data_IF_118493032185
#
_entry.id   IF_118493032185
#
_cell.length_a   1.000
_cell.length_b   1.000
_cell.length_c   1.000
_cell.angle_alpha   90.00
_cell.angle_beta   90.00
_cell.angle_gamma   90.00
#
_symmetry.space_group_name_H-M   'P 1'
#
loop_
_entity.id
_entity.type
_entity.pdbx_description
1 polymer ?
#
# COMPACT_ATOMS: atom_id res chain seq x y z
N UNK A 1 -0.01 19.27 4.42
CA UNK A 1 0.06 18.48 5.31
C UNK A 1 -0.58 18.10 6.33
N UNK A 2 0.06 19.26 7.61
CA UNK A 2 -1.19 19.34 8.45
C UNK A 2 -1.62 19.78 9.27
N UNK A 3 -2.75 20.18 8.35
CA UNK A 3 -4.22 20.23 8.53
C UNK A 3 -5.43 19.23 7.97
N UNK A 4 -4.89 18.43 7.31
CA UNK A 4 -5.20 16.99 6.50
C UNK A 4 -5.25 16.13 7.67
N UNK A 5 -3.58 16.02 8.28
CA UNK A 5 -3.08 15.12 9.01
C UNK A 5 -4.40 15.25 10.50
N UNK A 6 -4.32 16.59 11.20
CA UNK A 6 -4.63 17.28 11.90
C UNK A 6 -6.02 16.72 11.82
N UNK A 7 -7.09 16.77 10.81
CA UNK A 7 -8.33 17.06 10.52
C UNK A 7 -8.98 15.26 10.73
N UNK A 8 -8.30 14.42 10.46
CA UNK A 8 -8.45 13.12 10.04
C UNK A 8 -8.04 12.59 11.39
N UNK A 9 -7.11 12.79 12.32
CA UNK A 9 -6.81 12.46 13.46
C UNK A 9 -8.18 13.01 14.93
N UNK A 10 -8.60 13.82 14.42
CA UNK A 10 -9.60 14.39 15.25
C UNK A 10 -11.03 14.34 15.09
N UNK A 11 -10.95 13.51 13.28
CA UNK A 11 -12.69 12.65 12.93
C UNK A 11 -12.45 11.15 13.49
N UNK A 12 -11.61 10.30 13.73
CA UNK A 12 -10.77 9.29 14.21
C UNK A 12 -11.03 9.18 15.57
N UNK A 13 -10.43 10.38 16.18
CA UNK A 13 -11.07 10.54 17.66
C UNK A 13 -12.12 10.62 18.26
N UNK A 14 -13.20 11.30 17.45
CA UNK A 14 -14.34 11.02 17.56
C UNK A 14 -15.22 9.66 17.34
N UNK A 15 -14.39 9.24 17.13
CA UNK A 15 -15.03 7.48 17.04
C UNK A 15 -14.89 6.96 18.18
N UNK A 16 -13.74 7.14 18.80
CA UNK A 16 -13.05 6.51 20.39
C UNK A 16 -14.35 7.26 21.55
N UNK A 17 -15.01 8.53 20.90
CA UNK A 17 -15.87 9.31 21.95
C UNK A 17 -17.71 8.11 21.80
N UNK A 18 -17.56 7.08 20.61
CA UNK A 18 -18.72 6.53 20.81
C UNK A 18 -18.49 4.94 20.51
N UNK A 19 -18.45 4.81 22.18
CA UNK A 19 -18.45 2.85 22.16
C UNK A 19 -19.38 1.90 21.06
N UNK A 20 -19.99 2.60 21.31
CA UNK A 20 -20.96 1.49 19.84
C UNK A 20 -20.74 1.76 18.62
N UNK A 21 -19.80 2.47 18.07
CA UNK A 21 -18.96 2.61 16.69
C UNK A 21 -17.67 2.03 16.71
N UNK A 22 -16.67 1.47 18.08
CA UNK A 22 -15.77 0.82 18.27
C UNK A 22 -15.70 -0.78 18.18
N UNK A 23 -17.17 -1.55 18.24
CA UNK A 23 -17.72 -2.85 18.64
C UNK A 23 -17.17 -3.74 17.14
N UNK A 24 -16.85 -3.27 16.00
CA UNK A 24 -16.68 -4.08 14.97
C UNK A 24 -15.20 -3.95 15.18
N UNK A 25 -14.53 -2.96 15.51
CA UNK A 25 -12.76 -2.64 15.30
C UNK A 25 -12.22 -3.93 16.65
N UNK A 26 -12.89 -3.85 17.62
CA UNK A 26 -12.98 -4.61 18.66
C UNK A 26 -13.09 -6.31 17.86
N UNK A 27 -14.00 -6.57 17.66
CA UNK A 27 -14.51 -8.02 17.13
C UNK A 27 -13.30 -8.50 16.38
N UNK A 28 -12.70 -7.31 15.38
CA UNK A 28 -11.94 -8.22 14.83
C UNK A 28 -10.78 -8.01 15.12
N UNK A 29 -10.28 -7.29 16.11
CA UNK A 29 -8.95 -7.28 17.16
C UNK A 29 -8.86 -8.62 17.82
N UNK A 30 -10.08 -9.20 18.24
CA UNK A 30 -10.40 -10.77 19.24
C UNK A 30 -9.85 -11.38 18.20
N UNK A 31 -10.66 -11.28 17.07
CA UNK A 31 -10.78 -12.68 15.99
C UNK A 31 -9.01 -12.61 15.20
N UNK A 32 -8.32 -11.53 15.19
CA UNK A 32 -7.20 -11.62 15.01
C UNK A 32 -5.78 -12.27 15.60
N UNK A 33 -5.97 -11.75 17.16
CA UNK A 33 -5.91 -12.09 18.52
C UNK A 33 -6.32 -13.75 18.60
N UNK A 34 -6.71 -14.30 18.27
CA UNK A 34 -7.35 -15.53 18.20
C UNK A 34 -6.87 -16.89 17.18
N UNK A 35 -6.91 -16.03 15.96
CA UNK A 35 -5.94 -16.69 14.80
C UNK A 35 -4.30 -17.01 15.03
N UNK A 36 -4.05 -15.26 15.18
CA UNK A 36 -2.71 -15.46 15.72
C UNK A 36 -2.03 -16.23 16.83
N UNK A 37 -2.60 -16.69 17.79
CA UNK A 37 -2.80 -17.77 19.35
C UNK A 37 -3.08 -19.25 18.38
N UNK A 38 -4.05 -19.47 17.50
CA UNK A 38 -3.64 -20.69 16.84
C UNK A 38 -3.02 -20.55 16.34
N UNK A 39 -2.18 -19.90 15.04
CA UNK A 39 -0.38 -20.17 14.66
C UNK A 39 0.49 -20.31 15.17
N UNK A 40 0.11 -19.65 16.59
CA UNK A 40 1.80 -19.43 17.55
C UNK A 40 1.35 -20.96 18.30
N UNK A 41 0.89 -21.79 18.76
CA UNK A 41 0.47 -23.15 19.10
C UNK A 41 0.44 -23.95 18.27
N UNK A 42 0.89 -23.71 16.96
CA UNK A 42 0.86 -24.75 15.69
C UNK A 42 -0.34 -25.72 15.45
N UNK A 43 -1.47 -24.75 15.81
CA UNK A 43 -3.03 -25.52 15.22
C UNK A 43 -3.32 -24.67 13.94
N UNK A 44 -2.95 -25.13 12.64
CA UNK A 44 -3.38 -24.58 11.53
C UNK A 44 -3.77 -25.33 10.61
N UNK A 45 -4.83 -26.21 10.91
CA UNK A 45 -5.28 -26.52 9.98
C UNK A 45 -6.34 -25.96 8.30
N UNK A 46 -6.57 -26.34 7.70
CA UNK A 46 -6.42 -25.67 6.33
C UNK A 46 -7.90 -24.43 6.70
N UNK A 47 -8.79 -24.39 7.08
CA UNK A 47 -9.54 -23.13 7.59
C UNK A 47 -9.07 -22.17 8.22
N UNK A 48 -8.21 -22.17 9.56
CA UNK A 48 -7.68 -21.65 10.30
C UNK A 48 -6.09 -20.88 9.48
N UNK A 49 -5.73 -21.60 8.57
CA UNK A 49 -4.90 -21.26 7.52
C UNK A 49 -5.23 -20.11 6.49
N UNK A 50 -6.45 -20.48 5.66
CA UNK A 50 -7.16 -19.66 4.48
C UNK A 50 -7.37 -18.48 5.40
N UNK A 51 -7.93 -18.38 6.94
CA UNK A 51 -8.55 -17.46 7.55
C UNK A 51 -7.10 -16.40 7.66
N UNK A 52 -6.52 -17.02 8.25
CA UNK A 52 -5.74 -16.35 8.99
C UNK A 52 -4.39 -15.45 7.78
N UNK A 53 -4.34 -16.38 6.51
CA UNK A 53 -4.01 -15.42 4.86
C UNK A 53 -4.94 -14.35 4.48
N UNK A 54 -6.49 -14.77 4.81
CA UNK A 54 -7.40 -13.52 4.52
C UNK A 54 -7.45 -12.32 5.20
N UNK A 55 -7.20 -12.29 6.56
CA UNK A 55 -7.30 -11.43 7.31
C UNK A 55 -5.70 -11.24 7.65
N UNK A 56 -4.61 -11.06 7.27
CA UNK A 56 -3.15 -11.29 7.77
C UNK A 56 -2.99 -10.83 9.11
N UNK A 57 -3.70 -12.12 9.53
CA UNK A 57 -3.75 -12.68 11.34
C UNK A 57 -2.09 -12.64 11.72
N UNK A 58 -1.75 -13.53 11.01
CA UNK A 58 -0.12 -13.80 11.44
C UNK A 58 1.39 -12.92 11.01
N UNK A 59 0.68 -11.74 10.53
CA UNK A 59 1.66 -10.39 10.14
C UNK A 59 1.87 -9.78 11.06
N UNK A 60 3.76 -9.92 11.12
CA UNK A 60 4.51 -8.94 12.14
C UNK A 60 4.55 -10.02 13.36
N UNK A 61 4.44 -11.42 13.37
CA UNK A 61 4.50 -12.52 14.77
C UNK A 61 5.62 -12.62 14.73
N UNK A 62 6.56 -12.66 13.92
CA UNK A 62 7.87 -13.06 13.19
C UNK A 62 9.15 -12.38 13.21
N UNK A 63 8.94 -10.93 12.62
CA UNK A 63 10.17 -10.17 12.19
C UNK A 63 10.41 -9.22 13.63
N UNK A 64 10.31 -9.55 15.12
CA UNK A 64 10.52 -8.82 16.21
C UNK A 64 9.88 -7.41 16.25
N UNK A 65 10.19 -6.28 16.82
CA UNK A 65 9.97 -4.85 16.73
C UNK A 65 8.98 -4.44 15.57
N UNK A 66 10.28 -4.44 14.73
CA UNK A 66 10.17 -3.42 13.10
C UNK A 66 9.08 -4.34 12.71
N UNK A 67 9.05 -6.28 12.31
CA UNK A 67 7.94 -6.73 12.24
C UNK A 67 6.37 -6.72 12.53
N UNK A 68 6.57 -6.26 14.09
CA UNK A 68 5.34 -5.95 14.68
C UNK A 68 5.08 -4.55 13.84
N UNK A 69 5.42 -3.44 14.15
CA UNK A 69 4.94 -2.55 13.33
C UNK A 69 4.37 -2.26 12.10
N UNK A 70 5.39 -3.06 11.52
CA UNK A 70 4.60 -3.60 10.01
C UNK A 70 3.76 -4.25 9.87
N UNK A 71 3.87 -5.30 10.96
CA UNK A 71 2.22 -6.15 10.82
C UNK A 71 1.01 -5.30 11.25
N UNK A 72 1.38 -3.87 12.32
CA UNK A 72 0.36 -3.46 12.53
C UNK A 72 -0.10 -2.37 10.82
N UNK A 73 0.49 -1.92 10.31
CA UNK A 73 0.19 -1.16 9.44
C UNK A 73 -0.21 -2.26 7.97
N UNK A 74 0.23 -3.18 7.79
CA UNK A 74 -0.74 -4.30 7.00
C UNK A 74 -2.08 -4.99 7.27
N UNK A 75 -2.18 -4.81 8.49
CA UNK A 75 -3.30 -5.15 9.28
C UNK A 75 -4.45 -3.71 9.39
N UNK A 76 -4.05 -2.79 9.15
CA UNK A 76 -4.43 -1.51 9.15
C UNK A 76 -4.81 -1.62 7.15
N UNK A 77 -4.53 -1.68 6.68
CA UNK A 77 -4.38 -2.08 4.84
C UNK A 77 -5.86 -3.18 4.96
N UNK A 78 -5.07 -4.42 5.81
CA UNK A 78 -6.38 -5.30 5.56
C UNK A 78 -7.94 -4.42 5.77
N UNK A 79 -7.79 -4.17 7.56
CA UNK A 79 -8.87 -3.67 7.63
C UNK A 79 -9.66 -2.43 6.47
N UNK A 80 -8.72 -1.46 6.04
CA UNK A 80 -9.18 -0.16 5.07
C UNK A 80 -10.03 -1.33 3.72
N UNK A 81 -9.38 -2.51 3.47
CA UNK A 81 -10.05 -3.01 2.39
C UNK A 81 -11.18 -3.80 2.78
N UNK A 82 -11.45 -4.23 3.91
CA UNK A 82 -12.69 -5.03 4.35
C UNK A 82 -13.92 -3.90 4.56
N UNK A 83 -13.69 -2.80 5.10
CA UNK A 83 -14.29 -1.81 4.70
C UNK A 83 -14.87 -1.42 3.20
N UNK A 84 -14.35 -1.37 2.26
CA UNK A 84 -13.95 -0.83 1.13
C UNK A 84 -14.98 -1.94 0.37
N UNK A 85 -15.26 -3.19 0.50
CA UNK A 85 -15.85 -4.57 0.27
C UNK A 85 -16.84 -4.51 0.73
N UNK A 86 -16.93 -4.64 2.53
CA UNK A 86 -17.77 -4.67 2.63
C UNK A 86 -19.33 -3.60 2.60
N UNK A 87 -19.02 -2.07 2.52
CA UNK A 87 -19.78 -1.15 3.15
C UNK A 87 -20.75 -0.92 1.51
N UNK A 88 -20.00 -1.22 0.13
CA UNK A 88 -20.25 -0.89 -0.59
C UNK A 88 -21.45 -2.47 -0.95
N UNK A 89 -20.92 -3.38 -0.38
CA UNK A 89 -21.79 -4.74 -0.71
C UNK A 89 -23.55 -4.25 0.15
N UNK A 90 -23.31 -3.79 1.55
CA UNK A 90 -24.61 -3.84 1.69
C UNK A 90 -25.32 -2.36 1.83
N UNK A 91 -24.52 -1.76 0.86
CA UNK A 91 -25.05 -0.67 0.15
C UNK A 91 -25.53 -1.06 -1.25
N UNK A 92 -25.46 -2.46 -1.39
CA UNK A 92 -26.46 -2.99 -3.09
C UNK A 92 -24.66 -2.73 -4.05
N UNK A 93 -24.13 -1.46 -3.66
CA UNK A 93 -23.10 -1.22 -4.81
C UNK A 93 -22.14 -1.98 -4.65
N UNK A 94 -21.30 -2.11 -6.19
CA UNK A 94 -20.43 -2.87 -6.78
C UNK A 94 -18.83 -2.47 -6.09
N UNK A 95 -18.41 -3.61 -4.82
CA UNK A 95 -17.64 -2.88 -3.83
C UNK A 95 -15.47 -2.83 -5.20
N UNK A 96 -15.82 -3.59 -6.27
CA UNK A 96 -14.84 -3.83 -7.30
C UNK A 96 -15.19 -2.12 -8.24
N UNK A 97 -16.02 -1.83 -8.07
CA UNK A 97 -15.98 -0.44 -9.37
C UNK A 97 -15.00 0.60 -9.29
N UNK A 98 -14.54 0.12 -10.55
CA UNK A 98 -13.20 1.33 -10.58
C UNK A 98 -11.95 0.49 -10.90
N UNK A 99 -11.95 -1.22 -10.76
CA UNK A 99 -11.12 -1.54 -11.01
C UNK A 99 -10.52 -1.92 -12.57
N UNK A 100 -11.49 -1.67 -13.68
CA UNK A 100 -11.58 -1.86 -15.13
C UNK A 100 -11.13 -0.85 -15.12
N UNK A 101 -11.15 0.38 -15.04
CA UNK A 101 -10.52 1.56 -15.50
C UNK A 101 -9.42 1.95 -14.62
N UNK A 102 -8.76 1.52 -13.30
CA UNK A 102 -7.72 1.34 -13.12
C UNK A 102 -6.46 0.42 -13.53
N UNK A 103 -7.26 -0.92 -14.42
CA UNK A 103 -6.20 -1.30 -15.01
C UNK A 103 -5.89 -1.32 -16.52
N UNK A 104 -6.49 0.22 -17.04
CA UNK A 104 -6.63 0.82 -18.21
C UNK A 104 -5.81 1.99 -17.88
N UNK A 105 -6.09 2.78 -16.97
CA UNK A 105 -5.03 3.44 -16.41
C UNK A 105 -3.63 3.30 -15.73
N UNK A 106 -3.22 2.05 -15.25
CA UNK A 106 -2.42 1.67 -15.22
C UNK A 106 -1.39 0.93 -16.64
N UNK A 107 -2.00 0.40 -17.43
CA UNK A 107 -0.79 -0.03 -18.80
C UNK A 107 -1.16 1.46 -19.13
N UNK A 108 -2.13 2.37 -19.51
CA UNK A 108 -1.52 3.73 -19.84
C UNK A 108 -0.69 4.27 -19.55
N UNK A 109 -0.36 4.32 -17.92
CA UNK A 109 0.95 5.15 -17.40
C UNK A 109 2.36 4.59 -17.20
N UNK A 110 2.08 3.11 -17.87
CA UNK A 110 2.87 2.51 -18.07
C UNK A 110 4.10 2.66 -19.07
N UNK A 111 3.11 3.05 -20.31
CA UNK A 111 3.71 3.75 -21.50
C UNK A 111 4.92 4.94 -21.57
N UNK A 112 5.52 4.65 -21.20
CA UNK A 112 7.02 5.18 -21.29
C UNK A 112 7.31 5.85 -22.66
N UNK A 113 7.12 7.48 -22.53
CA UNK A 113 7.10 8.53 -23.55
C UNK A 113 8.35 9.04 -23.62
N UNK A 114 8.90 9.26 -21.94
CA UNK A 114 10.31 10.14 -22.04
C UNK A 114 10.65 9.84 -20.80
N UNK A 115 12.68 9.86 -20.39
CA UNK A 115 12.96 9.19 -19.07
C UNK A 115 12.54 10.05 -18.09
N UNK A 116 12.05 11.32 -17.92
CA UNK A 116 11.45 12.18 -16.81
C UNK A 116 9.98 11.40 -16.12
N UNK A 117 9.93 10.69 -17.10
CA UNK A 117 8.30 9.72 -16.79
C UNK A 117 8.80 8.41 -15.39
N UNK A 118 10.56 7.93 -16.06
CA UNK A 118 10.47 6.84 -15.34
C UNK A 118 10.81 6.76 -14.04
N UNK A 119 11.27 8.42 -13.49
CA UNK A 119 11.61 8.44 -11.83
C UNK A 119 10.38 8.11 -11.14
N UNK A 120 9.07 8.70 -11.35
CA UNK A 120 7.95 8.31 -10.58
C UNK A 120 7.47 6.80 -10.48
N UNK A 121 7.75 6.60 -11.78
CA UNK A 121 7.48 5.22 -12.01
C UNK A 121 8.30 4.48 -10.77
N UNK A 122 9.67 4.51 -10.85
CA UNK A 122 11.00 3.11 -10.76
C UNK A 122 10.78 3.72 -8.78
N UNK A 123 10.51 5.00 -8.36
CA UNK A 123 10.40 5.41 -7.11
C UNK A 123 8.65 5.01 -6.63
N UNK A 124 7.90 4.62 -7.13
CA UNK A 124 6.66 4.26 -6.28
C UNK A 124 6.79 2.92 -6.58
N UNK A 125 7.71 1.89 -7.69
CA UNK A 125 8.01 0.67 -7.20
C UNK A 125 8.70 0.40 -6.36
N UNK A 126 9.87 0.67 -5.66
CA UNK A 126 10.79 0.86 -5.08
C UNK A 126 10.14 1.21 -3.82
N UNK A 127 9.35 2.19 -3.47
CA UNK A 127 8.55 2.33 -2.16
C UNK A 127 7.69 1.36 -2.25
N UNK A 128 7.00 0.36 -2.67
CA UNK A 128 6.00 -0.59 -2.71
C UNK A 128 6.97 -1.85 -2.22
N UNK A 129 7.55 -2.36 -3.31
CA UNK A 129 8.61 -3.34 -2.40
C UNK A 129 9.03 -3.14 -1.06
N UNK A 130 9.31 -1.89 -0.74
CA UNK A 130 10.07 -1.65 0.91
C UNK A 130 8.55 -1.43 1.72
N UNK A 131 7.50 -1.45 1.43
CA UNK A 131 6.46 -1.40 2.15
C UNK A 131 6.06 -2.61 2.40
N UNK A 132 6.02 -3.67 1.31
CA UNK A 132 5.24 -4.71 1.33
C UNK A 132 6.63 -5.58 2.50
N UNK A 133 7.74 -5.72 1.86
CA UNK A 133 9.03 -5.95 2.94
C UNK A 133 8.75 -5.50 4.66
N UNK A 134 8.45 -4.62 4.33
CA UNK A 134 8.14 -3.86 6.38
C UNK A 134 6.83 -4.41 6.35
N UNK A 135 5.67 -4.95 6.01
CA UNK A 135 4.28 -5.42 6.21
C UNK A 135 4.21 -6.55 6.10
N UNK A 136 5.52 -7.50 5.36
CA UNK A 136 5.39 -9.21 5.30
C UNK A 136 7.19 -9.22 5.69
N UNK A 137 7.27 -8.90 6.94
CA UNK A 137 8.73 -8.72 7.45
C UNK A 137 9.75 -10.44 7.58
N UNK A 138 8.34 -11.37 7.20
CA UNK A 138 9.07 -12.83 6.79
C UNK A 138 8.56 -13.14 5.31
N UNK A 139 8.50 -12.41 4.41
CA UNK A 139 8.22 -12.18 3.29
C UNK A 139 7.45 -13.50 3.00
N UNK A 140 6.59 -14.22 3.59
CA UNK A 140 6.13 -15.67 3.75
C UNK A 140 4.84 -15.23 2.87
N UNK A 141 4.53 -16.69 2.12
CA UNK A 141 3.24 -16.71 1.15
C UNK A 141 2.10 -16.34 2.04
N UNK A 142 2.07 -17.02 3.17
CA UNK A 142 1.05 -16.76 4.47
C UNK A 142 0.69 -15.41 4.15
N UNK A 143 1.55 -14.34 4.18
CA UNK A 143 1.73 -13.05 4.57
C UNK A 143 1.08 -12.25 3.44
N UNK A 144 1.57 -12.49 2.26
CA UNK A 144 1.80 -11.88 0.62
C UNK A 144 0.27 -11.48 0.57
N UNK A 145 -1.37 -11.82 1.22
CA UNK A 145 -2.32 -11.14 0.98
C UNK A 145 -2.12 -10.13 1.34
N UNK A 146 -1.49 -8.95 2.41
CA UNK A 146 -1.56 -7.90 2.37
C UNK A 146 -1.05 -6.98 0.91
N UNK A 147 0.41 -7.58 0.19
CA UNK A 147 0.33 -6.93 -0.61
C UNK A 147 -0.49 -7.32 -2.33
N UNK A 148 -1.56 -8.82 -2.29
CA UNK A 148 -2.87 -8.56 -3.02
C UNK A 148 -3.73 -7.34 -2.68
N UNK A 149 -4.06 -7.07 -1.62
CA UNK A 149 -5.00 -6.00 -1.31
C UNK A 149 -4.25 -4.96 -1.57
N UNK A 150 -2.78 -4.92 -1.45
CA UNK A 150 -2.63 -3.10 -1.62
C UNK A 150 -2.30 -3.32 -3.30
N UNK A 151 -2.12 -3.88 -4.19
CA UNK A 151 -2.10 -3.88 -5.27
C UNK A 151 -3.94 -3.87 -5.93
N UNK A 152 -4.88 -4.41 -5.44
CA UNK A 152 -6.23 -4.19 -5.88
C UNK A 152 -6.64 -2.75 -5.23
N UNK A 153 -6.44 -2.52 -4.12
CA UNK A 153 -6.81 -1.41 -3.81
C UNK A 153 -6.10 0.03 -4.67
N UNK A 154 -4.68 -0.13 -5.03
CA UNK A 154 -3.99 0.56 -6.16
C UNK A 154 -4.92 0.81 -7.22
N UNK A 155 -4.93 -0.32 -8.16
CA UNK A 155 -6.14 -0.50 -8.81
C UNK A 155 -7.18 0.35 -9.22
N UNK A 156 -8.26 -0.15 -8.20
CA UNK A 156 -9.47 0.38 -7.26
C UNK A 156 -9.18 1.99 -7.40
N UNK A 157 -8.05 2.74 -6.88
CA UNK A 157 -8.10 3.78 -6.68
C UNK A 157 -7.84 4.82 -7.70
N UNK A 158 -6.87 4.01 -8.71
CA UNK A 158 -6.48 4.52 -9.90
C UNK A 158 -7.81 4.64 -11.15
N UNK A 159 -9.25 4.15 -10.65
CA UNK A 159 -10.14 4.19 -11.63
C UNK A 159 -11.26 5.06 -11.08
N UNK A 160 -10.88 5.33 -9.49
CA UNK A 160 -11.85 6.18 -9.58
C UNK A 160 -11.45 7.68 -9.60
N UNK A 161 -9.99 7.82 -9.36
CA UNK A 161 -9.58 9.07 -9.68
C UNK A 161 -9.87 10.21 -8.73
N UNK A 162 -10.23 9.85 -7.35
CA UNK A 162 -11.01 10.53 -6.34
C UNK A 162 -10.95 9.65 -4.66
N UNK A 163 -10.61 10.12 -3.44
CA UNK A 163 -10.82 9.62 -2.27
C UNK A 163 -9.70 9.88 -1.23
N UNK A 164 -9.74 9.65 -0.91
CA UNK A 164 -8.24 9.43 0.72
C UNK A 164 -7.08 9.04 0.10
N UNK A 165 -7.21 7.87 -0.59
CA UNK A 165 -4.99 7.22 -1.14
C UNK A 165 -5.32 8.80 -2.15
N UNK A 166 -5.40 9.23 -3.08
CA UNK A 166 -5.32 10.30 -4.15
C UNK A 166 -5.08 11.98 -3.23
N UNK A 167 -6.17 12.17 -2.32
CA UNK A 167 -5.84 13.10 -0.91
C UNK A 167 -4.14 13.28 -0.26
N UNK A 168 -4.32 11.78 0.20
CA UNK A 168 -2.50 11.40 1.07
C UNK A 168 -1.80 11.39 0.08
N UNK A 169 -1.68 10.85 -0.75
CA UNK A 169 -0.39 11.22 -2.08
C UNK A 169 -0.15 12.43 -2.36
N UNK A 170 -1.39 13.45 -2.84
CA UNK A 170 -1.25 14.66 -3.52
C UNK A 170 -0.81 15.58 -2.33
N UNK A 171 -1.27 15.21 -1.02
CA UNK A 171 -0.53 15.97 0.46
C UNK A 171 0.80 15.47 0.65
N UNK A 172 1.03 14.42 0.34
CA UNK A 172 2.70 14.01 0.76
C UNK A 172 3.02 14.93 -0.62
N UNK A 173 3.05 14.88 -1.76
CA UNK A 173 3.56 15.15 -2.88
C UNK A 173 3.99 16.59 -3.28
N UNK A 174 2.72 17.29 -2.43
CA UNK A 174 2.50 18.60 -2.09
C UNK A 174 3.49 19.47 -1.37
N UNK A 175 3.81 18.96 -0.27
CA UNK A 175 4.54 18.95 1.05
C UNK A 175 6.22 18.26 0.57
N UNK A 176 6.29 17.73 -0.34
CA UNK A 176 8.15 17.40 -0.95
C UNK A 176 7.95 18.69 -2.04
N UNK A 177 7.30 19.05 -2.75
CA UNK A 177 7.26 19.83 -3.19
C UNK A 177 7.35 21.29 -3.11
N UNK A 178 7.52 21.91 -1.74
CA UNK A 178 7.24 22.45 -1.38
C UNK A 178 6.31 23.65 -2.30
N UNK A 179 5.31 23.20 -2.02
CA UNK A 179 3.93 24.13 -2.10
C UNK A 179 3.70 24.19 -3.89
N UNK A 180 3.99 23.30 -4.34
CA UNK A 180 3.78 23.23 -5.83
C UNK A 180 2.91 22.15 -5.84
N UNK A 181 2.16 22.58 -7.26
CA UNK A 181 1.11 21.56 -7.46
C UNK A 181 1.60 20.16 -8.11
N UNK A 182 1.33 19.26 -7.16
CA UNK A 182 2.06 17.80 -7.96
C UNK A 182 1.20 17.50 -9.12
N UNK A 183 1.96 16.86 -10.57
CA UNK A 183 1.49 16.62 -11.82
C UNK A 183 0.32 15.47 -11.42
N UNK A 184 -0.66 15.23 -12.06
CA UNK A 184 -2.00 14.14 -11.81
C UNK A 184 -0.96 13.07 -12.55
N UNK A 185 -0.36 13.34 -13.83
CA UNK A 185 0.40 12.20 -14.33
C UNK A 185 1.61 11.59 -13.86
N UNK A 186 2.26 12.33 -12.75
CA UNK A 186 3.52 11.70 -12.03
C UNK A 186 2.86 11.09 -10.87
N UNK A 187 1.90 11.77 -10.20
CA UNK A 187 1.05 11.16 -9.07
C UNK A 187 0.54 9.51 -9.91
N UNK A 188 0.05 9.83 -11.24
CA UNK A 188 -0.58 8.19 -11.46
C UNK A 188 0.40 6.98 -12.01
N UNK A 189 1.56 7.69 -12.83
CA UNK A 189 2.77 7.04 -12.69
C UNK A 189 3.50 6.34 -11.43
N UNK A 190 3.46 7.23 -10.62
CA UNK A 190 3.97 6.55 -8.82
C UNK A 190 3.13 5.88 -8.57
N UNK A 191 1.82 5.88 -8.64
CA UNK A 191 1.35 5.20 -8.41
C UNK A 191 0.99 3.60 -8.89
N UNK A 192 0.90 4.05 -10.58
CA UNK A 192 1.07 2.29 -11.20
C UNK A 192 2.38 1.83 -10.82
N UNK A 193 3.89 2.26 -10.30
CA UNK A 193 5.22 1.89 -9.70
C UNK A 193 4.78 1.19 -8.75
N UNK A 194 4.07 1.90 -7.86
CA UNK A 194 3.69 1.39 -6.99
C UNK A 194 2.45 0.12 -6.89
N UNK A 195 2.08 -0.22 -7.50
CA UNK A 195 1.11 -1.25 -7.83
C UNK A 195 1.83 -2.38 -8.60
N UNK A 196 2.69 -2.41 -9.58
CA UNK A 196 3.83 -2.89 -9.97
C UNK A 196 4.47 -3.73 -8.75
N UNK A 197 5.38 -2.93 -8.08
CA UNK A 197 6.24 -3.30 -6.94
C UNK A 197 5.06 -4.21 -5.91
N UNK A 198 4.25 -3.76 -5.78
CA UNK A 198 3.26 -5.60 -5.05
C UNK A 198 3.29 -6.14 -5.58
N UNK A 199 3.05 -6.20 -6.93
CA UNK A 199 2.40 -7.40 -7.75
C UNK A 199 3.69 -8.31 -8.00
N UNK A 200 5.06 -7.78 -8.12
CA UNK A 200 6.20 -8.25 -8.11
C UNK A 200 7.02 -8.58 -7.07
N UNK A 201 6.46 -8.13 -5.67
CA UNK A 201 6.58 -8.67 -4.57
C UNK A 201 5.73 -9.75 -3.91
N UNK A 202 4.77 -9.28 -4.39
CA UNK A 202 3.73 -11.07 -3.85
C UNK A 202 4.41 -12.23 -4.77
N UNK A 203 4.63 -11.99 -6.11
CA UNK A 203 5.44 -12.92 -7.17
C UNK A 203 6.63 -13.16 -6.33
N UNK A 204 7.31 -12.68 -6.09
CA UNK A 204 8.94 -12.90 -5.02
C UNK A 204 8.58 -13.86 -3.77
N UNK A 205 7.70 -13.32 -3.23
CA UNK A 205 6.97 -13.99 -2.03
C UNK A 205 6.88 -15.28 -2.63
N UNK A 206 5.89 -15.15 -3.56
CA UNK A 206 5.60 -16.91 -3.97
C UNK A 206 6.56 -17.73 -4.70
N UNK A 207 7.59 -17.38 -5.39
CA UNK A 207 9.24 -18.01 -4.87
C UNK A 207 10.24 -17.84 -4.23
N UNK A 208 9.38 -17.71 -2.94
CA UNK A 208 10.63 -17.98 -1.56
C UNK A 208 11.59 -17.44 -1.42
N UNK A 209 11.86 -15.98 -2.62
CA UNK A 209 12.94 -15.27 -2.81
C UNK A 209 12.80 -13.85 -1.71
N UNK A 210 13.41 -13.47 -0.66
CA UNK A 210 13.20 -12.23 -0.09
C UNK A 210 13.79 -10.98 -0.26
N UNK A 211 13.70 -11.07 -1.05
CA UNK A 211 15.01 -9.78 -2.17
C UNK A 211 13.77 -8.79 -2.47
N UNK A 212 12.97 -8.56 -2.09
CA UNK A 212 11.88 -7.40 -1.83
C UNK A 212 12.71 -6.19 -1.39
N UNK A 213 13.12 -6.70 -0.45
CA UNK A 213 14.08 -5.01 0.77
C UNK A 213 15.58 -4.70 -0.29
N UNK A 214 15.94 -5.54 -0.67
CA UNK A 214 17.37 -5.42 -1.65
C UNK A 214 16.64 -4.38 -3.23
N UNK A 215 15.76 -5.36 -3.74
CA UNK A 215 14.87 -4.61 -5.14
C UNK A 215 14.72 -3.48 -4.75
N UNK A 216 13.81 -3.40 -3.81
CA UNK A 216 12.99 -2.31 -3.09
C UNK A 216 14.06 -0.86 -3.38
N UNK A 217 15.16 -1.05 -2.11
CA UNK A 217 16.58 0.24 -2.25
C UNK A 217 16.91 0.09 -2.88
N UNK A 218 17.50 -0.97 -4.21
CA UNK A 218 17.81 -0.64 -5.47
C UNK A 218 17.43 -0.06 -6.37
N UNK A 219 16.07 0.20 -6.67
CA UNK A 219 15.21 0.90 -7.25
C UNK A 219 15.39 2.43 -6.68
N UNK A 220 14.72 2.65 -5.09
CA UNK A 220 15.47 3.71 -4.90
C UNK A 220 16.66 4.79 -5.03
N UNK A 221 17.62 3.55 -4.65
CA UNK A 221 18.90 4.59 -5.87
C UNK A 221 18.95 5.15 -6.97
N UNK A 222 18.15 4.01 -8.10
CA UNK A 222 17.96 4.40 -9.44
C UNK A 222 17.62 5.63 -9.70
N UNK A 223 16.70 5.86 -8.76
CA UNK A 223 15.82 6.61 -8.53
C UNK A 223 16.24 7.79 -8.22
N UNK A 224 17.10 8.28 -7.39
CA UNK A 224 17.63 8.98 -6.94
C UNK A 224 18.84 9.56 -7.90
N UNK A 225 19.53 8.45 -8.66
CA UNK A 225 20.41 8.72 -9.61
C UNK A 225 19.96 9.44 -10.84
N UNK A 226 18.86 8.93 -11.65
CA UNK A 226 17.67 9.48 -12.25
C UNK A 226 17.56 10.93 -12.13
N UNK A 227 16.96 11.61 -10.70
CA UNK A 227 16.42 13.05 -10.10
C UNK A 227 18.03 13.41 -10.35
N UNK A 228 19.08 13.16 -9.83
CA UNK A 228 20.79 13.70 -10.02
C UNK A 228 20.50 14.13 -11.44
N UNK A 229 20.77 13.30 -12.60
CA UNK A 229 21.09 13.52 -13.92
C UNK A 229 20.02 14.45 -14.88
N UNK A 230 18.94 14.24 -13.86
CA UNK A 230 18.00 14.97 -15.12
C UNK A 230 17.98 16.72 -14.38
N UNK A 231 18.55 16.66 -13.09
CA UNK A 231 18.76 18.10 -12.50
C UNK A 231 20.00 18.82 -13.12
N UNK A 232 21.10 18.14 -13.16
CA UNK A 232 22.12 18.52 -13.89
C UNK A 232 22.24 19.02 -14.99
N UNK A 233 21.17 18.41 -16.33
CA UNK A 233 21.24 18.60 -17.20
C UNK A 233 20.27 19.76 -18.01
N UNK A 234 19.52 20.86 -16.64
CA UNK A 234 18.57 21.58 -16.63
C UNK A 234 19.40 22.97 -16.01
N UNK A 235 20.33 22.88 -15.09
CA UNK A 235 21.62 23.66 -14.73
C UNK A 235 22.56 24.18 -16.10
N UNK A 236 22.94 22.75 -16.84
CA UNK A 236 23.94 23.27 -18.26
C UNK A 236 22.91 23.77 -18.93
N UNK A 237 21.35 23.83 -19.43
CA UNK A 237 20.82 24.18 -20.27
C UNK A 237 20.53 25.63 -19.70
N UNK A 238 21.11 26.00 -18.75
CA UNK A 238 20.35 27.28 -18.20
C UNK A 238 21.64 28.03 -18.16
N UNK A 239 22.45 27.84 -18.70
CA UNK A 239 24.04 28.58 -18.64
C UNK A 239 24.21 28.92 -19.88
#
# INVERSE_FOLDING_TARGET
MRKFIIGYIRQSLKVLKNPKQMIPTVILGIFWLVLALLGSFGINPLPVRILSFLTFAQGGMFGGVFGAVGGILGKIVVAAFLNAVIIPLFQKKAPFSGIGGGIKGFFKSLAVKSISSITPLLGGLGISLLLYAFMNSSQSLQNSIVGIIAFVMLLQNMGRQGGFLWGLVFSIAGSLSKGKTPSYIGVTRCLSGMTLGFALAVSLSAMKLPWSTWLGAGFLFLTLIFIFVTRSKKEVSAA
#
